data_IF_733252065469
#
_entry.id   IF_733252065469
#
_cell.length_a   1.000
_cell.length_b   1.000
_cell.length_c   1.000
_cell.angle_alpha   90.00
_cell.angle_beta   90.00
_cell.angle_gamma   90.00
#
_symmetry.space_group_name_H-M   'P 1'
#
loop_
_entity.id
_entity.type
_entity.pdbx_description
1 polymer ?
#
# COMPACT_ATOMS: atom_id res chain seq x y z
N UNK A 1 0.93 19.49 20.90
CA UNK A 1 0.49 18.33 21.35
C UNK A 1 -0.41 17.93 20.79
N UNK A 2 -0.50 16.68 20.44
CA UNK A 2 -0.86 15.56 19.30
C UNK A 2 -2.57 15.35 20.38
N UNK A 3 -3.43 15.65 19.33
CA UNK A 3 -4.90 15.12 19.97
C UNK A 3 -5.27 13.91 19.67
N UNK A 4 -5.88 12.93 20.10
CA UNK A 4 -6.66 12.17 19.82
C UNK A 4 -7.92 12.37 20.12
N UNK A 5 -8.47 11.55 19.61
CA UNK A 5 -10.15 11.20 19.95
C UNK A 5 -10.50 10.65 21.24
N UNK A 6 -11.97 10.24 21.58
CA UNK A 6 -12.10 9.76 22.96
C UNK A 6 -12.04 8.44 23.24
N UNK A 7 -11.42 7.80 24.30
CA UNK A 7 -10.73 6.22 24.55
C UNK A 7 -9.49 6.23 24.34
N UNK A 8 -8.81 6.98 23.33
CA UNK A 8 -7.48 6.65 23.00
C UNK A 8 -6.59 6.19 24.08
N UNK A 9 -5.28 5.76 24.11
CA UNK A 9 -4.24 5.66 24.98
C UNK A 9 -3.59 5.29 24.36
N UNK A 10 -3.06 6.43 23.98
CA UNK A 10 -1.11 6.46 23.55
C UNK A 10 -0.43 6.03 25.14
N UNK A 11 1.12 5.71 24.82
CA UNK A 11 2.14 5.59 25.70
C UNK A 11 2.68 6.68 25.91
N UNK A 12 2.43 7.98 24.97
CA UNK A 12 2.80 9.19 25.92
C UNK A 12 2.35 10.29 25.38
N UNK A 13 3.09 11.79 26.44
CA UNK A 13 1.43 12.61 26.23
C UNK A 13 1.07 13.24 25.00
N UNK A 14 -0.48 13.08 25.34
CA UNK A 14 -1.56 13.28 24.09
C UNK A 14 -2.68 13.98 24.84
N UNK A 15 -3.39 14.73 23.84
CA UNK A 15 -4.74 15.48 24.68
C UNK A 15 -5.55 14.04 24.35
N UNK A 16 -6.15 13.90 25.08
CA UNK A 16 -7.34 12.92 24.68
C UNK A 16 -8.69 13.87 25.22
N UNK A 17 -9.49 13.63 23.55
CA UNK A 17 -10.34 15.09 23.06
C UNK A 17 -11.85 14.04 23.61
N UNK A 18 -12.68 14.76 24.77
CA UNK A 18 -14.27 14.65 24.68
C UNK A 18 -14.81 14.73 23.33
N UNK A 19 -16.22 14.29 23.07
CA UNK A 19 -16.91 14.33 22.17
C UNK A 19 -18.24 15.66 22.22
N UNK A 20 -17.90 16.23 21.17
CA UNK A 20 -18.01 18.09 21.37
C UNK A 20 -17.21 19.05 21.63
N UNK A 21 -16.04 18.80 22.37
CA UNK A 21 -14.98 19.39 22.92
C UNK A 21 -14.82 20.56 21.54
N UNK A 22 -14.37 21.85 21.63
CA UNK A 22 -13.69 22.53 21.08
C UNK A 22 -12.60 23.25 21.06
N UNK A 23 -11.74 23.35 20.13
CA UNK A 23 -10.61 23.68 20.19
C UNK A 23 -10.37 24.76 19.22
N UNK A 24 -9.76 26.24 19.97
CA UNK A 24 -9.66 27.32 19.40
C UNK A 24 -8.18 27.37 18.74
N UNK A 25 -8.48 27.54 17.41
CA UNK A 25 -7.25 28.05 16.24
C UNK A 25 -7.04 29.05 15.57
N UNK A 26 -6.49 30.09 16.47
CA UNK A 26 -6.81 31.36 15.72
C UNK A 26 -8.31 31.71 16.11
N UNK A 27 -8.60 32.56 15.00
CA UNK A 27 -9.62 32.86 15.16
C UNK A 27 -10.74 31.62 14.45
N UNK A 28 -10.25 30.59 14.26
CA UNK A 28 -11.36 29.37 13.66
C UNK A 28 -11.34 28.21 15.22
N UNK A 29 -12.35 27.88 15.28
CA UNK A 29 -12.87 26.90 15.88
C UNK A 29 -12.85 25.27 15.48
N UNK A 30 -12.16 24.35 15.87
CA UNK A 30 -12.54 23.00 15.31
C UNK A 30 -13.18 22.10 16.57
N UNK A 31 -14.57 21.75 16.28
CA UNK A 31 -15.34 20.73 17.25
C UNK A 31 -15.06 19.13 16.81
N UNK A 32 -15.17 18.69 17.98
CA UNK A 32 -14.96 16.92 17.95
C UNK A 32 -16.24 16.64 17.56
N UNK A 33 -16.41 15.33 16.85
CA UNK A 33 -17.45 14.67 16.79
C UNK A 33 -16.92 13.24 16.82
N UNK A 34 -17.28 12.65 17.98
CA UNK A 34 -16.64 11.40 18.17
C UNK A 34 -17.58 10.25 16.98
N UNK A 35 -17.45 9.41 16.38
CA UNK A 35 -17.62 8.71 15.02
C UNK A 35 -16.71 7.30 15.10
N UNK A 36 -16.89 6.66 16.57
CA UNK A 36 -16.43 4.83 16.48
C UNK A 36 -17.12 4.31 15.37
N UNK A 37 -15.88 3.19 14.70
CA UNK A 37 -16.74 2.67 13.61
C UNK A 37 -15.14 1.84 12.72
N UNK A 38 -14.77 2.97 12.45
CA UNK A 38 -13.23 2.27 11.62
C UNK A 38 -11.73 2.58 12.76
N UNK A 39 -12.30 2.65 14.19
CA UNK A 39 -11.87 2.66 15.25
C UNK A 39 -12.17 3.10 16.26
N UNK A 40 -12.14 2.81 17.33
CA UNK A 40 -12.75 3.05 18.81
C UNK A 40 -12.94 4.51 19.12
N UNK A 41 -11.56 5.16 19.21
CA UNK A 41 -11.62 6.58 18.51
C UNK A 41 -11.29 7.24 18.13
N UNK A 42 -12.45 7.05 16.62
CA UNK A 42 -12.15 7.68 15.19
C UNK A 42 -12.82 8.74 15.98
N UNK A 43 -12.02 9.88 14.99
CA UNK A 43 -12.89 11.40 15.07
C UNK A 43 -13.44 12.14 14.08
N UNK A 44 -14.09 12.90 13.56
CA UNK A 44 -14.51 13.86 12.94
C UNK A 44 -14.06 14.92 13.71
N UNK A 45 -13.39 15.83 12.70
CA UNK A 45 -13.48 17.64 13.20
C UNK A 45 -14.30 18.50 12.55
N UNK A 46 -15.21 18.97 12.57
CA UNK A 46 -16.05 20.23 11.93
C UNK A 46 -15.45 21.29 12.56
N UNK A 47 -15.01 21.77 11.04
CA UNK A 47 -14.54 23.56 10.77
C UNK A 47 -15.66 24.48 10.87
N UNK A 48 -15.35 25.63 12.15
CA UNK A 48 -16.22 26.67 12.27
C UNK A 48 -14.92 27.59 11.93
N UNK A 49 -15.55 28.77 10.78
CA UNK A 49 -14.68 30.00 10.82
C UNK A 49 -15.13 31.02 11.86
N UNK A 50 -14.15 32.22 12.23
CA UNK A 50 -14.60 33.69 12.81
C UNK A 50 -15.89 34.04 13.08
N UNK A 51 -17.02 33.56 12.46
CA UNK A 51 -18.73 33.99 11.93
C UNK A 51 -19.62 33.11 12.77
N UNK A 52 -18.86 31.95 13.22
CA UNK A 52 -19.54 30.77 13.72
C UNK A 52 -20.07 30.14 12.24
N UNK A 53 -19.78 30.17 11.32
CA UNK A 53 -20.48 29.54 9.82
C UNK A 53 -19.28 28.11 9.78
N UNK A 54 -19.98 27.29 9.99
CA UNK A 54 -19.61 25.74 9.66
C UNK A 54 -19.27 25.49 7.89
N UNK A 55 -17.58 25.14 8.01
CA UNK A 55 -17.56 25.01 6.29
C UNK A 55 -17.11 23.88 6.09
N UNK A 56 -16.85 22.66 6.76
CA UNK A 56 -16.54 21.52 6.25
C UNK A 56 -16.10 20.66 7.47
N UNK A 57 -16.01 19.50 7.27
CA UNK A 57 -15.78 18.05 8.07
C UNK A 57 -14.66 17.51 7.82
N UNK A 58 -13.29 17.66 8.77
CA UNK A 58 -12.48 16.00 8.21
C UNK A 58 -13.08 15.20 9.09
N UNK A 59 -13.19 13.94 8.30
CA UNK A 59 -13.70 12.99 8.62
C UNK A 59 -12.79 11.69 8.75
N UNK A 60 -11.67 12.23 8.01
CA UNK A 60 -10.78 10.43 8.76
C UNK A 60 -10.88 9.86 8.08
N UNK A 61 -11.12 8.34 8.95
CA UNK A 61 -11.15 7.12 8.18
C UNK A 61 -12.93 6.60 8.12
N UNK A 62 -13.66 7.82 9.14
CA UNK A 62 -15.15 7.86 9.17
C UNK A 62 -15.78 7.60 7.63
N UNK A 63 -15.54 8.64 7.07
CA UNK A 63 -16.45 8.78 5.71
C UNK A 63 -15.48 8.89 4.72
N UNK A 64 -15.24 8.49 3.48
CA UNK A 64 -14.62 8.73 2.41
C UNK A 64 -15.47 9.11 1.22
N UNK A 65 -15.28 9.70 0.16
CA UNK A 65 -16.03 10.02 -0.90
C UNK A 65 -16.07 8.51 -1.71
N UNK A 66 -17.89 8.48 -1.86
CA UNK A 66 -18.06 6.99 -1.81
C UNK A 66 -17.99 5.72 -1.34
N UNK A 67 -17.19 5.50 -0.09
CA UNK A 67 -17.23 4.53 0.48
C UNK A 67 -16.85 5.44 1.90
N UNK A 68 -16.61 4.28 2.93
CA UNK A 68 -16.09 4.60 4.46
C UNK A 68 -15.16 3.77 4.94
N UNK A 69 -14.46 3.96 6.34
CA UNK A 69 -13.70 3.05 6.45
C UNK A 69 -13.38 1.35 7.12
N UNK A 70 -12.89 0.68 6.81
CA UNK A 70 -13.54 -1.07 7.08
C UNK A 70 -13.12 -0.96 8.46
N UNK A 71 -14.13 -1.91 8.88
CA UNK A 71 -13.95 -2.03 10.43
C UNK A 71 -13.18 -2.91 11.02
N UNK A 72 -12.07 -3.71 10.39
CA UNK A 72 -11.92 -5.29 10.58
C UNK A 72 -10.11 -5.04 10.89
N UNK A 73 -9.35 -3.66 10.88
CA UNK A 73 -8.16 -3.48 11.42
C UNK A 73 -8.55 -3.63 12.99
N UNK A 74 -8.88 -3.91 13.87
CA UNK A 74 -8.82 -3.57 15.43
C UNK A 74 -8.60 -5.12 15.54
N UNK A 75 -9.42 -5.64 15.57
CA UNK A 75 -9.77 -6.98 15.75
C UNK A 75 -8.39 -7.91 15.71
N UNK A 76 -7.46 -7.49 14.88
CA UNK A 76 -5.75 -7.38 15.02
C UNK A 76 -5.26 -7.61 16.16
N UNK A 77 -5.49 -6.30 16.86
CA UNK A 77 -5.38 -6.08 18.16
C UNK A 77 -6.25 -6.85 19.49
N UNK A 78 -7.25 -6.36 19.27
CA UNK A 78 -8.62 -6.89 20.38
C UNK A 78 -9.46 -7.57 20.16
N UNK A 79 -9.17 -8.71 20.36
CA UNK A 79 -10.22 -10.04 19.67
C UNK A 79 -11.90 -9.44 19.75
N UNK A 80 -11.78 -8.87 20.90
CA UNK A 80 -13.28 -8.36 21.17
C UNK A 80 -13.75 -7.61 20.44
N UNK A 81 -13.49 -6.81 19.49
CA UNK A 81 -13.72 -5.79 18.59
C UNK A 81 -14.00 -6.45 17.27
N UNK A 82 -15.10 -7.49 17.21
CA UNK A 82 -14.89 -7.84 15.89
C UNK A 82 -15.66 -6.89 14.48
N UNK A 83 -15.00 -7.11 13.61
CA UNK A 83 -15.88 -6.27 12.02
C UNK A 83 -16.71 -6.53 12.48
N UNK A 84 -18.28 -6.89 13.02
CA UNK A 84 -19.67 -6.61 12.64
C UNK A 84 -19.84 -5.64 13.80
N UNK A 85 -19.23 -5.64 15.17
CA UNK A 85 -19.62 -4.47 15.79
C UNK A 85 -18.83 -3.11 15.70
N UNK A 86 -17.82 -3.21 14.68
CA UNK A 86 -17.59 -2.39 14.47
C UNK A 86 -18.14 -0.80 13.30
N UNK A 87 -18.07 -2.14 12.52
CA UNK A 87 -19.21 -1.75 11.22
C UNK A 87 -21.02 -1.50 12.17
N UNK A 88 -21.46 -2.04 13.13
CA UNK A 88 -22.58 -1.87 13.84
C UNK A 88 -22.08 -0.10 14.71
N UNK A 89 -21.35 -0.19 15.12
CA UNK A 89 -20.94 1.30 15.79
C UNK A 89 -20.69 2.66 14.53
N UNK A 90 -19.88 2.25 13.69
CA UNK A 90 -20.39 2.95 12.18
C UNK A 90 -21.46 3.30 11.72
N UNK A 91 -21.91 2.36 11.73
CA UNK A 91 -23.48 2.70 11.15
C UNK A 91 -24.26 3.74 12.12
N UNK A 92 -24.16 3.18 13.95
CA UNK A 92 -24.59 5.00 14.50
C UNK A 92 -23.90 6.15 14.48
N UNK A 93 -22.60 6.20 14.09
CA UNK A 93 -21.71 7.35 13.95
C UNK A 93 -22.15 8.00 12.76
N UNK A 94 -22.36 7.29 11.36
CA UNK A 94 -22.83 8.05 10.12
C UNK A 94 -24.23 8.70 10.42
N UNK A 95 -24.98 7.97 10.99
CA UNK A 95 -26.54 8.40 11.08
C UNK A 95 -26.98 9.41 11.92
N UNK A 96 -26.06 9.25 13.28
CA UNK A 96 -26.84 9.81 14.53
C UNK A 96 -25.41 11.15 14.50
N UNK A 97 -24.66 10.99 13.78
CA UNK A 97 -23.15 12.35 14.43
C UNK A 97 -23.44 13.17 12.64
N UNK A 98 -23.12 11.98 11.43
CA UNK A 98 -22.94 12.58 10.64
C UNK A 98 -24.00 12.93 9.52
N UNK A 99 -24.43 12.01 8.94
CA UNK A 99 -26.03 12.73 8.09
C UNK A 99 -27.45 14.13 8.91
N UNK A 100 -26.80 14.25 9.63
CA UNK A 100 -27.62 15.50 10.73
C UNK A 100 -27.06 16.58 10.40
N UNK A 101 -25.40 16.55 9.72
CA UNK A 101 -25.29 18.25 9.63
C UNK A 101 -25.77 18.21 8.36
N UNK A 102 -24.96 19.58 8.30
CA UNK A 102 -25.59 20.75 6.84
C UNK A 102 -25.10 19.85 5.55
N UNK A 103 -25.93 20.06 4.66
CA UNK A 103 -25.58 19.44 3.60
C UNK A 103 -24.33 20.53 2.59
N UNK A 104 -24.58 21.89 2.91
CA UNK A 104 -23.65 22.54 2.23
C UNK A 104 -21.73 22.04 3.29
N UNK A 105 -21.58 21.82 3.81
CA UNK A 105 -20.04 21.11 3.85
C UNK A 105 -19.45 20.12 3.57
N UNK A 106 -18.32 20.50 2.94
CA UNK A 106 -17.22 20.57 2.29
C UNK A 106 -16.97 18.81 3.46
N UNK A 107 -16.66 17.77 2.66
CA UNK A 107 -16.01 16.36 3.29
C UNK A 107 -14.56 16.48 2.75
N UNK A 108 -14.03 16.61 3.84
CA UNK A 108 -12.45 15.96 3.76
C UNK A 108 -11.82 14.97 4.49
N UNK A 109 -11.46 13.69 3.70
CA UNK A 109 -11.20 12.15 4.39
C UNK A 109 -9.45 12.45 4.53
N UNK A 110 -9.02 11.09 5.36
CA UNK A 110 -8.01 11.16 5.41
C UNK A 110 -7.30 10.39 3.54
N UNK A 111 -8.23 9.80 3.36
CA UNK A 111 -7.81 9.18 1.82
C UNK A 111 -8.35 9.19 0.75
N UNK A 112 -7.90 8.81 -0.29
CA UNK A 112 -8.93 8.46 -1.41
C UNK A 112 -8.17 7.38 -2.65
N UNK A 113 -8.58 7.06 -3.82
CA UNK A 113 -8.69 6.11 -4.75
C UNK A 113 -6.77 5.41 -4.13
N UNK A 114 -6.89 4.53 -4.02
CA UNK A 114 -5.90 3.56 -4.41
C UNK A 114 -5.38 3.28 -2.54
N UNK A 115 -6.03 3.68 -1.48
CA UNK A 115 -5.48 3.19 -0.15
C UNK A 115 -6.00 2.19 -0.04
N UNK A 116 -6.22 1.46 0.97
CA UNK A 116 -6.24 -0.22 1.55
C UNK A 116 -6.94 0.07 2.47
N UNK A 117 -7.55 1.47 3.04
CA UNK A 117 -8.25 1.51 4.05
C UNK A 117 -9.66 1.98 3.73
N UNK A 118 -10.18 2.34 2.29
CA UNK A 118 -11.42 1.92 2.29
C UNK A 118 -11.79 0.81 0.87
N UNK A 119 -12.86 -0.17 0.22
CA UNK A 119 -13.06 -0.73 -1.25
C UNK A 119 -13.03 0.75 -2.31
N UNK A 120 -13.86 1.37 -2.48
CA UNK A 120 -14.31 1.88 -3.90
C UNK A 120 -13.86 3.25 -3.45
N UNK A 121 -12.90 4.33 -2.74
CA UNK A 121 -12.78 5.61 -3.27
C UNK A 121 -12.75 6.25 -4.25
N UNK A 122 -13.31 7.58 -4.58
CA UNK A 122 -13.42 8.62 -5.58
C UNK A 122 -11.89 8.79 -5.82
N UNK A 123 -11.55 9.16 -6.94
CA UNK A 123 -10.24 9.95 -7.48
C UNK A 123 -10.53 11.14 -7.38
N UNK A 124 -11.90 11.87 -6.52
CA UNK A 124 -11.93 13.07 -6.29
C UNK A 124 -11.83 13.58 -4.74
N UNK A 125 -11.12 14.70 -4.37
CA UNK A 125 -10.55 14.77 -3.17
C UNK A 125 -11.07 15.09 -2.01
N UNK A 126 -12.23 15.73 -2.25
CA UNK A 126 -13.22 16.64 -1.39
C UNK A 126 -14.58 16.00 -2.12
N UNK A 127 -15.90 16.56 -1.37
CA UNK A 127 -17.12 16.80 -1.84
C UNK A 127 -18.11 17.16 -0.92
N UNK A 128 -19.04 17.44 -1.16
CA UNK A 128 -19.95 18.10 -0.49
C UNK A 128 -21.11 16.82 0.24
N UNK A 129 -21.27 17.04 1.42
CA UNK A 129 -21.64 16.37 1.93
C UNK A 129 -23.48 15.83 1.76
N UNK A 130 -23.67 16.27 1.34
CA UNK A 130 -25.07 16.92 0.31
C UNK A 130 -25.15 16.04 -0.87
N UNK A 131 -23.89 15.88 -1.34
CA UNK A 131 -23.63 15.08 -2.22
C UNK A 131 -23.26 13.35 -1.65
N UNK A 132 -22.70 13.20 -1.19
CA UNK A 132 -22.41 12.01 -0.03
C UNK A 132 -23.47 11.67 0.46
N UNK A 133 -24.77 12.23 0.74
CA UNK A 133 -25.78 11.69 1.11
C UNK A 133 -26.52 11.05 0.22
N UNK A 134 -26.42 11.55 -1.16
CA UNK A 134 -27.49 11.07 -2.57
C UNK A 134 -26.17 9.56 -3.24
N UNK A 135 -25.13 10.13 -3.20
CA UNK A 135 -24.61 9.06 -3.80
C UNK A 135 -23.27 7.76 -3.68
N UNK A 136 -23.20 8.17 -1.96
CA UNK A 136 -22.12 7.31 -1.30
C UNK A 136 -23.19 6.22 -0.43
N UNK A 137 -22.88 4.98 -1.08
CA UNK A 137 -23.84 3.51 -0.44
C UNK A 137 -24.18 3.97 0.83
N UNK A 138 -23.37 4.08 1.93
CA UNK A 138 -23.03 4.02 3.34
C UNK A 138 -23.99 4.65 4.01
N UNK A 139 -24.43 5.66 2.95
CA UNK A 139 -25.00 7.08 3.49
C UNK A 139 -26.95 6.85 3.07
N UNK A 140 -27.40 6.11 2.31
CA UNK A 140 -28.35 6.06 1.88
C UNK A 140 -29.57 5.83 3.30
N UNK A 141 -30.72 6.55 2.77
CA UNK A 141 -31.52 7.15 3.91
C UNK A 141 -31.98 5.73 4.21
N UNK A 142 -32.62 4.79 3.97
CA UNK A 142 -33.58 4.16 3.73
C UNK A 142 -32.33 2.47 4.07
N UNK A 143 -31.57 2.54 4.23
CA UNK A 143 -30.93 1.28 4.63
C UNK A 143 -30.74 1.21 5.55
N UNK A 144 -30.92 -0.34 6.29
CA UNK A 144 -31.19 -1.29 7.69
C UNK A 144 -29.88 -1.62 7.96
N UNK A 145 -29.42 -1.25 9.24
CA UNK A 145 -28.36 -2.05 10.00
C UNK A 145 -27.63 -2.89 9.62
N UNK A 146 -28.35 -3.84 9.51
CA UNK A 146 -28.13 -5.15 9.10
C UNK A 146 -27.64 -5.23 7.40
N UNK A 147 -28.42 -4.34 6.69
CA UNK A 147 -27.46 -4.28 5.06
C UNK A 147 -26.54 -3.79 4.95
N UNK A 148 -26.45 -2.54 5.76
CA UNK A 148 -24.90 -1.53 6.31
C UNK A 148 -23.87 -3.02 6.34
N UNK A 149 -24.17 -3.58 7.29
CA UNK A 149 -23.23 -4.39 7.84
C UNK A 149 -22.46 -5.56 6.71
N UNK A 150 -23.83 -6.18 5.83
CA UNK A 150 -23.44 -7.12 4.50
C UNK A 150 -22.83 -6.53 3.89
N UNK A 151 -23.18 -5.31 3.06
CA UNK A 151 -22.67 -4.54 2.61
C UNK A 151 -21.33 -3.91 2.74
N UNK A 152 -21.31 -3.42 3.63
CA UNK A 152 -19.34 -2.81 4.32
C UNK A 152 -18.73 -3.85 4.35
N UNK A 153 -18.88 -5.30 4.53
CA UNK A 153 -18.42 -6.09 4.66
C UNK A 153 -18.12 -7.01 3.50
N UNK A 154 -18.81 -7.30 2.71
CA UNK A 154 -18.86 -7.76 1.60
C UNK A 154 -17.33 -7.15 0.34
N UNK A 155 -16.38 -8.55 -0.29
CA UNK A 155 -15.47 -8.14 -0.57
C UNK A 155 -14.69 -6.66 -0.05
N UNK A 156 -14.74 -7.19 1.11
CA UNK A 156 -13.42 -6.90 2.04
C UNK A 156 -11.82 -7.59 1.42
N UNK A 157 -10.53 -7.19 1.14
CA UNK A 157 -9.58 -8.10 0.96
C UNK A 157 -8.87 -8.19 2.17
N UNK A 158 -7.88 -9.35 2.87
CA UNK A 158 -7.08 -9.04 3.78
C UNK A 158 -6.31 -7.88 3.74
N UNK A 159 -6.32 -7.20 5.23
CA UNK A 159 -5.41 -5.71 5.76
C UNK A 159 -4.01 -6.54 4.80
N UNK A 160 -2.95 -4.97 4.92
CA UNK A 160 -1.64 -5.50 4.89
C UNK A 160 -0.77 -5.76 5.73
N UNK A 161 -0.19 -7.14 5.58
CA UNK A 161 0.75 -7.65 7.13
C UNK A 161 1.59 -6.59 7.84
N UNK A 162 1.94 -5.56 7.42
CA UNK A 162 2.55 -4.25 8.24
C UNK A 162 1.47 -3.40 9.22
N UNK A 163 0.08 -3.50 8.80
CA UNK A 163 -0.80 -2.73 9.63
C UNK A 163 -0.92 -2.77 10.89
N UNK A 164 -0.96 -4.01 11.21
CA UNK A 164 -0.95 -4.25 13.21
C UNK A 164 0.41 -3.60 13.80
N UNK A 165 1.59 -3.83 12.71
CA UNK A 165 2.66 -3.16 13.54
C UNK A 165 2.66 -1.57 13.64
N UNK A 166 2.04 -0.87 12.24
CA UNK A 166 1.88 0.24 12.41
C UNK A 166 1.05 1.04 13.26
N UNK A 167 0.18 0.10 13.82
CA UNK A 167 -0.98 0.45 15.16
C UNK A 167 -0.42 0.31 16.48
N UNK A 168 0.14 -0.74 16.46
CA UNK A 168 1.45 -0.49 18.06
C UNK A 168 2.35 0.25 17.92
N UNK A 169 2.98 0.80 16.79
CA UNK A 169 3.63 2.21 16.58
C UNK A 169 3.08 3.19 16.73
N UNK A 170 1.99 3.85 16.49
CA UNK A 170 1.59 4.74 16.63
C UNK A 170 0.84 4.67 17.94
N UNK A 171 0.13 3.68 18.92
CA UNK A 171 0.17 3.53 20.29
C UNK A 171 1.48 3.67 20.98
N UNK A 172 2.11 3.19 20.73
CA UNK A 172 3.55 3.26 21.50
C UNK A 172 4.73 4.39 21.00
N UNK A 173 4.38 5.25 20.35
CA UNK A 173 5.30 6.59 19.62
C UNK A 173 6.47 5.50 19.24
N UNK A 174 6.95 6.43 18.83
CA UNK A 174 8.21 6.06 17.64
C UNK A 174 9.33 7.06 17.57
N UNK A 175 10.73 6.75 16.99
CA UNK A 175 11.46 7.91 17.41
C UNK A 175 11.43 8.71 15.78
N UNK A 176 11.78 10.21 16.51
CA UNK A 176 11.66 11.28 15.22
C UNK A 176 12.43 11.37 14.25
N UNK A 177 11.70 11.47 12.74
CA UNK A 177 11.84 11.74 11.43
C UNK A 177 13.39 12.10 12.07
N UNK A 178 14.00 13.06 12.13
CA UNK A 178 15.23 13.50 12.28
C UNK A 178 16.28 12.68 12.68
N UNK A 179 15.91 11.89 13.65
CA UNK A 179 16.44 10.61 14.30
C UNK A 179 16.83 9.42 13.18
N UNK A 180 15.62 9.16 12.26
CA UNK A 180 15.38 8.09 11.28
C UNK A 180 16.40 8.45 10.30
N UNK A 181 16.77 9.90 9.95
CA UNK A 181 17.45 10.69 8.72
C UNK A 181 18.59 10.56 9.16
N UNK A 182 19.16 10.95 10.23
CA UNK A 182 20.37 10.64 10.82
C UNK A 182 21.27 9.71 10.73
N UNK A 183 20.57 8.30 11.25
CA UNK A 183 20.91 7.14 11.13
C UNK A 183 20.90 6.77 9.52
N UNK A 184 20.41 6.86 8.70
CA UNK A 184 20.23 6.19 7.31
C UNK A 184 21.14 6.96 6.61
N UNK A 185 21.74 8.43 7.07
CA UNK A 185 22.57 9.15 6.46
C UNK A 185 24.01 8.54 6.65
N UNK A 186 24.17 7.02 6.03
CA UNK A 186 25.60 6.56 6.63
C UNK A 186 25.72 5.84 4.77
N UNK A 187 26.98 6.29 4.03
CA UNK A 187 26.99 5.89 2.94
C UNK A 187 28.29 4.75 3.27
N UNK A 188 28.08 3.95 2.30
CA UNK A 188 28.85 2.78 2.82
C UNK A 188 29.54 2.58 1.36
N UNK A 189 30.58 2.36 1.50
CA UNK A 189 31.72 1.83 0.24
C UNK A 189 31.41 0.55 0.01
N UNK A 190 31.55 0.00 -1.23
CA UNK A 190 30.93 -0.97 -1.91
C UNK A 190 31.04 -2.02 -1.11
N UNK A 191 32.83 -2.31 -0.29
CA UNK A 191 33.15 -3.46 0.19
C UNK A 191 32.66 -3.42 1.54
N UNK A 192 32.38 -1.92 2.30
CA UNK A 192 31.59 -1.76 3.51
C UNK A 192 30.04 -2.48 3.16
N UNK A 193 29.38 -2.02 2.46
CA UNK A 193 28.20 -2.32 2.00
C UNK A 193 27.90 -4.41 2.20
N UNK A 194 28.59 -4.42 0.89
CA UNK A 194 28.57 -6.19 1.27
C UNK A 194 28.95 -6.72 2.69
N UNK A 195 29.89 -6.29 3.08
CA UNK A 195 30.17 -6.30 4.80
C UNK A 195 28.76 -6.40 5.55
N UNK A 196 28.24 -5.25 5.67
CA UNK A 196 27.25 -5.12 6.23
C UNK A 196 25.75 -5.97 5.83
N UNK A 197 25.64 -6.07 4.35
CA UNK A 197 24.53 -6.75 3.93
C UNK A 197 24.87 -8.31 4.56
N UNK A 198 26.11 -9.13 4.79
CA UNK A 198 26.58 -9.99 5.11
C UNK A 198 26.31 -10.25 6.96
N UNK A 199 26.53 -9.29 7.43
CA UNK A 199 26.39 -9.05 8.82
C UNK A 199 25.56 -8.67 9.43
N UNK A 200 24.52 -8.38 9.33
CA UNK A 200 23.27 -7.56 9.72
C UNK A 200 21.85 -8.28 9.31
N UNK A 201 21.48 -9.25 8.31
CA UNK A 201 20.83 -10.23 7.85
C UNK A 201 20.24 -8.86 6.97
N UNK A 202 20.58 -7.69 6.88
CA UNK A 202 19.70 -6.65 6.23
C UNK A 202 19.53 -7.00 4.68
N UNK A 203 18.20 -6.51 4.32
CA UNK A 203 17.41 -6.69 3.02
C UNK A 203 18.20 -5.32 2.31
N UNK A 204 18.53 -6.37 0.77
CA UNK A 204 19.43 -4.93 0.25
C UNK A 204 18.34 -4.63 -0.76
N UNK A 205 18.10 -3.41 -0.27
CA UNK A 205 16.89 -3.09 -1.16
C UNK A 205 17.07 -2.15 -2.48
N UNK A 206 17.13 -2.72 -3.25
CA UNK A 206 17.25 -1.71 -4.97
C UNK A 206 16.31 -1.08 -5.22
N UNK A 207 16.11 0.48 -5.33
CA UNK A 207 14.80 1.39 -5.48
C UNK A 207 15.03 2.28 -6.53
N UNK A 208 16.29 1.34 -7.84
CA UNK A 208 16.37 2.24 -9.13
C UNK A 208 15.14 1.85 -9.97
N UNK A 209 15.39 2.31 -11.45
CA UNK A 209 14.18 2.60 -12.29
C UNK A 209 14.13 0.19 -12.76
N UNK A 210 13.53 -0.30 -12.91
CA UNK A 210 13.00 -1.69 -13.29
C UNK A 210 14.30 -1.43 -14.45
N UNK A 211 14.28 -0.98 -15.49
CA UNK A 211 14.83 -1.33 -16.51
C UNK A 211 16.21 -0.99 -16.54
N UNK A 212 17.12 -0.36 -15.07
CA UNK A 212 18.11 -0.43 -14.86
C UNK A 212 18.78 -1.74 -14.02
N UNK A 213 17.67 -2.30 -13.07
CA UNK A 213 17.91 -3.34 -12.16
C UNK A 213 17.96 -4.27 -13.45
N UNK A 214 17.13 -4.47 -14.44
CA UNK A 214 17.26 -5.82 -15.07
C UNK A 214 18.91 -6.38 -16.00
N UNK A 215 19.22 -5.03 -15.96
CA UNK A 215 20.78 -4.97 -16.92
C UNK A 215 21.72 -5.40 -15.98
N UNK A 216 21.45 -5.47 -14.50
CA UNK A 216 22.57 -5.19 -13.40
C UNK A 216 22.38 -5.33 -12.09
N UNK A 217 22.22 -6.13 -10.99
CA UNK A 217 22.16 -5.64 -9.81
C UNK A 217 22.88 -6.52 -9.28
N UNK A 218 22.64 -5.91 -7.26
CA UNK A 218 23.47 -6.63 -6.47
C UNK A 218 22.94 -7.80 -6.39
N UNK A 219 23.91 -9.14 -6.12
CA UNK A 219 23.26 -10.55 -6.34
C UNK A 219 22.15 -10.39 -4.76
N UNK A 220 21.21 -11.00 -4.57
CA UNK A 220 20.17 -11.23 -3.67
C UNK A 220 19.34 -9.77 -2.95
N UNK A 221 19.41 -8.85 -4.21
CA UNK A 221 18.61 -7.57 -3.73
C UNK A 221 17.48 -7.73 -4.33
N UNK A 222 16.64 -7.05 -3.31
CA UNK A 222 14.93 -7.02 -3.55
C UNK A 222 15.06 -5.74 -3.93
N UNK A 223 14.62 -5.55 -5.51
CA UNK A 223 14.02 -4.78 -6.32
C UNK A 223 12.57 -4.27 -6.01
N UNK A 224 12.68 -2.42 -5.45
CA UNK A 224 11.04 -1.76 -5.07
C UNK A 224 11.53 -0.65 -5.67
N UNK A 225 11.30 -0.58 -7.07
CA UNK A 225 11.37 0.76 -7.60
C UNK A 225 10.82 1.81 -7.29
N UNK A 226 11.67 3.12 -6.77
CA UNK A 226 10.99 4.00 -6.04
C UNK A 226 9.95 4.84 -6.73
N UNK A 227 9.87 4.75 -8.22
CA UNK A 227 8.98 5.98 -9.34
C UNK A 227 7.67 5.15 -9.11
N UNK A 228 7.58 3.77 -8.68
CA UNK A 228 5.98 2.83 -8.50
C UNK A 228 5.81 3.20 -7.38
N UNK A 229 4.79 1.90 -6.92
CA UNK A 229 4.33 2.49 -5.77
C UNK A 229 4.93 1.57 -4.55
N UNK A 230 6.11 2.41 -4.36
CA UNK A 230 6.77 1.86 -3.49
C UNK A 230 6.99 2.10 -2.17
N UNK A 231 5.94 2.85 -1.31
CA UNK A 231 6.02 2.62 0.12
C UNK A 231 4.81 1.17 0.29
N UNK A 232 4.06 1.31 -0.12
CA UNK A 232 2.64 0.38 -0.30
C UNK A 232 3.29 -1.18 -0.43
N UNK A 233 4.41 -1.44 -1.57
CA UNK A 233 4.88 -2.76 -1.97
C UNK A 233 5.89 -3.42 -0.96
N UNK A 234 6.78 -2.23 -0.52
CA UNK A 234 7.80 -2.54 0.88
C UNK A 234 6.85 -3.16 1.70
N UNK A 235 5.78 -2.17 2.19
CA UNK A 235 4.74 -2.72 3.26
C UNK A 235 4.32 -4.15 2.84
N UNK A 236 3.96 -4.46 1.75
CA UNK A 236 3.24 -5.69 1.33
C UNK A 236 3.92 -6.99 1.26
N UNK A 237 5.59 -6.28 0.88
CA UNK A 237 6.24 -7.71 0.91
C UNK A 237 7.42 -7.51 2.23
N UNK A 238 8.14 -6.65 2.70
CA UNK A 238 8.73 -7.20 3.84
C UNK A 238 7.86 -7.28 4.63
N UNK A 239 6.87 -6.52 5.45
CA UNK A 239 6.08 -7.07 6.04
C UNK A 239 6.41 -6.52 7.72
N UNK A 240 7.66 -6.96 7.40
CA UNK A 240 8.49 -6.59 9.47
C UNK A 240 8.94 -5.21 9.22
N UNK A 241 8.10 -4.44 9.91
CA UNK A 241 8.75 -2.59 9.89
C UNK A 241 10.45 -2.98 11.05
N UNK A 242 10.51 -3.68 11.58
CA UNK A 242 11.91 -3.85 12.11
C UNK A 242 13.49 -4.03 11.19
N UNK A 243 12.87 -5.31 10.00
CA UNK A 243 13.83 -5.51 9.31
C UNK A 243 14.90 -4.56 8.77
N UNK A 244 16.26 -4.96 8.79
CA UNK A 244 17.22 -3.76 8.42
C UNK A 244 17.42 -3.58 7.06
N UNK A 245 17.11 -2.77 7.08
CA UNK A 245 17.89 -2.11 5.20
C UNK A 245 18.95 -1.64 4.71
N UNK A 246 19.68 -1.98 3.96
CA UNK A 246 20.23 -1.15 3.08
C UNK A 246 19.91 -0.77 1.45
N UNK A 247 20.26 0.20 0.94
CA UNK A 247 19.36 0.77 0.22
C UNK A 247 20.64 1.08 -1.24
N UNK A 248 20.28 0.31 -2.09
CA UNK A 248 20.62 0.79 -3.40
C UNK A 248 19.64 2.17 -4.51
N UNK A 249 19.60 3.26 -4.23
CA UNK A 249 19.57 4.05 -4.59
C UNK A 249 19.92 5.21 -6.04
N UNK A 250 18.97 5.90 -6.43
CA UNK A 250 19.64 6.88 -7.73
C UNK A 250 20.35 7.89 -6.50
N UNK A 251 21.45 8.45 -7.56
CA UNK A 251 22.09 9.19 -6.76
C UNK A 251 21.56 10.50 -6.47
N UNK A 252 21.33 10.92 -5.52
CA UNK A 252 20.57 12.31 -4.76
C UNK A 252 19.06 12.14 -4.17
N UNK A 253 18.55 10.72 -4.38
CA UNK A 253 17.57 10.27 -4.25
C UNK A 253 17.58 9.27 -2.65
N UNK A 254 18.42 9.54 -2.17
CA UNK A 254 18.60 8.63 -0.71
C UNK A 254 17.69 9.32 0.03
N UNK A 255 17.77 10.92 1.01
CA UNK A 255 16.45 11.15 1.42
C UNK A 255 14.92 11.01 1.48
N UNK A 256 14.60 11.02 -0.05
CA UNK A 256 12.91 11.07 -0.96
C UNK A 256 12.69 9.48 0.16
N UNK A 257 13.93 8.45 -0.40
CA UNK A 257 13.49 6.73 -0.34
C UNK A 257 13.44 6.74 1.41
N UNK A 258 14.08 7.23 1.99
CA UNK A 258 14.23 7.15 3.63
C UNK A 258 12.81 7.84 4.50
N UNK A 259 12.79 9.06 3.37
CA UNK A 259 11.06 9.56 3.60
C UNK A 259 10.17 8.87 3.36
N UNK A 260 9.81 8.33 2.31
CA UNK A 260 9.16 7.08 1.99
C UNK A 260 8.46 5.89 2.97
N UNK A 261 9.61 5.62 2.91
CA UNK A 261 9.71 4.25 4.26
C UNK A 261 9.88 4.52 5.61
N UNK A 262 9.76 5.55 5.84
CA UNK A 262 9.55 5.87 7.26
C UNK A 262 7.66 6.56 7.39
N UNK A 263 7.58 7.08 6.22
CA UNK A 263 5.95 7.17 6.25
C UNK A 263 4.93 6.05 5.99
N UNK A 264 5.96 4.57 6.16
CA UNK A 264 5.55 3.42 6.21
C UNK A 264 5.67 2.52 7.52
N UNK A 265 6.62 3.42 8.67
CA UNK A 265 7.34 2.68 9.83
C UNK A 265 8.57 2.00 9.31
N UNK A 266 8.87 1.82 8.31
CA UNK A 266 10.38 1.02 8.02
C UNK A 266 11.00 2.23 8.54
N UNK A 267 11.29 2.30 9.83
CA UNK A 267 12.69 3.49 10.50
C UNK A 267 14.14 2.82 9.85
N UNK A 268 14.16 1.32 9.81
CA UNK A 268 15.44 0.29 10.63
C UNK A 268 16.23 0.57 8.82
N UNK A 269 16.67 1.81 8.51
CA UNK A 269 17.60 1.98 7.67
C UNK A 269 18.93 1.79 7.97
N UNK A 270 19.77 1.48 7.71
CA UNK A 270 21.30 1.12 8.61
C UNK A 270 22.12 1.69 7.42
N UNK A 271 21.96 1.82 6.20
CA UNK A 271 22.95 2.92 5.39
C UNK A 271 22.59 2.73 3.54
N UNK A 272 23.42 3.19 3.32
CA UNK A 272 23.43 3.34 1.62
C UNK A 272 24.57 3.23 1.04
N UNK A 273 24.69 2.42 0.01
CA UNK A 273 25.88 1.81 -1.25
C UNK A 273 26.12 3.48 -1.58
N UNK A 274 27.01 4.11 -1.64
CA UNK A 274 27.77 5.69 -1.70
C UNK A 274 28.20 4.97 -3.12
N UNK A 275 27.57 6.35 -3.75
CA UNK A 275 28.08 6.14 -5.51
C UNK A 275 27.18 5.34 -6.27
N UNK A 276 25.93 4.61 -5.51
CA UNK A 276 25.25 3.49 -5.99
C UNK A 276 25.78 2.69 -6.67
N UNK A 277 24.70 1.86 -7.77
CA UNK A 277 25.35 0.36 -8.28
C UNK A 277 26.52 0.84 -9.30
N UNK A 278 26.56 1.75 -9.81
CA UNK A 278 27.93 1.99 -10.78
C UNK A 278 29.21 2.01 -9.95
N UNK A 279 29.11 2.29 -8.36
CA UNK A 279 30.17 2.43 -7.77
C UNK A 279 30.36 1.01 -7.54
N UNK A 280 29.63 -0.05 -7.04
CA UNK A 280 29.64 -1.52 -7.08
C UNK A 280 30.13 -1.83 -7.94
N UNK A 281 29.94 -1.85 -9.90
CA UNK A 281 30.41 -2.57 -10.62
C UNK A 281 32.07 -1.81 -10.98
N UNK A 282 32.03 -0.05 -10.75
CA UNK A 282 33.33 0.00 -10.68
C UNK A 282 34.39 -0.67 -9.99
N UNK A 283 33.92 -1.10 -8.71
CA UNK A 283 34.71 -2.01 -7.54
C UNK A 283 35.19 -3.43 -8.20
N UNK A 284 34.25 -3.84 -9.08
CA UNK A 284 34.76 -5.24 -9.82
C UNK A 284 33.63 -5.93 -8.61
N UNK A 285 32.68 -6.09 -8.25
CA UNK A 285 32.26 -6.74 -7.07
C UNK A 285 31.07 -7.26 -7.70
N UNK A 286 30.74 -8.60 -7.36
CA UNK A 286 29.64 -9.54 -8.07
C UNK A 286 28.11 -9.04 -9.23
N UNK A 287 27.43 -9.21 -9.71
CA UNK A 287 26.82 -8.58 -10.07
C UNK A 287 25.57 -9.80 -10.89
N UNK A 288 24.25 -9.66 -10.34
CA UNK A 288 23.18 -10.40 -11.78
C UNK A 288 22.32 -9.68 -12.18
N UNK A 289 21.89 -10.47 -13.22
CA UNK A 289 21.08 -9.98 -14.08
C UNK A 289 19.64 -10.35 -14.48
N UNK A 290 18.34 -9.79 -14.63
CA UNK A 290 17.14 -10.74 -14.92
C UNK A 290 17.45 -10.33 -16.66
N UNK A 291 17.01 -11.72 -16.87
CA UNK A 291 16.46 -11.93 -18.44
C UNK A 291 15.22 -11.45 -19.02
N UNK A 292 15.07 -10.33 -19.53
CA UNK A 292 14.08 -9.63 -20.18
C UNK A 292 13.80 -10.05 -21.76
N UNK A 293 12.66 -10.00 -22.25
CA UNK A 293 12.13 -10.40 -23.97
C UNK A 293 10.85 -9.58 -23.96
N UNK A 294 11.26 -9.47 -25.34
CA UNK A 294 9.49 -8.49 -25.44
C UNK A 294 8.19 -9.61 -25.78
N UNK A 295 7.51 -9.06 -26.04
CA UNK A 295 6.08 -9.60 -25.95
C UNK A 295 5.87 -10.39 -27.39
N UNK A 296 6.33 -9.86 -28.63
CA UNK A 296 6.88 -10.45 -29.58
C UNK A 296 7.99 -11.74 -29.85
N UNK A 297 8.84 -11.93 -28.82
CA UNK A 297 9.84 -13.33 -28.86
C UNK A 297 8.96 -14.13 -27.87
N UNK A 298 7.99 -13.30 -26.93
CA UNK A 298 7.06 -14.64 -26.29
C UNK A 298 6.38 -15.16 -27.65
N UNK A 299 5.79 -14.29 -27.95
CA UNK A 299 4.65 -14.74 -29.22
C UNK A 299 5.50 -16.09 -30.02
N UNK A 300 6.89 -16.12 -30.56
CA UNK A 300 7.28 -16.99 -31.83
C UNK A 300 6.49 -17.90 -31.61
N UNK A 301 6.56 -18.51 -29.94
CA UNK A 301 6.22 -20.08 -29.64
C UNK A 301 5.65 -20.22 -28.60
N UNK A 302 4.43 -19.39 -28.73
CA UNK A 302 3.44 -19.29 -27.89
C UNK A 302 2.74 -20.32 -27.04
N UNK A 303 2.69 -21.05 -27.73
CA UNK A 303 1.75 -22.54 -27.81
C UNK A 303 2.36 -23.69 -26.63
N UNK A 304 3.80 -23.44 -27.15
CA UNK A 304 5.03 -24.36 -26.05
C UNK A 304 4.91 -23.92 -24.62
N UNK A 305 5.01 -22.21 -24.70
CA UNK A 305 5.32 -21.19 -23.45
C UNK A 305 4.06 -21.22 -22.10
N UNK A 306 2.89 -21.78 -23.08
CA UNK A 306 1.50 -21.21 -23.05
C UNK A 306 1.53 -21.43 -21.23
N UNK A 307 1.08 -22.84 -21.29
CA UNK A 307 1.27 -23.34 -19.72
C UNK A 307 2.83 -22.42 -18.29
N UNK A 308 3.35 -22.16 -19.37
CA UNK A 308 4.95 -21.48 -18.12
C UNK A 308 4.29 -19.80 -17.92
N UNK A 309 3.75 -19.38 -18.62
CA UNK A 309 3.24 -18.03 -18.11
C UNK A 309 2.64 -17.66 -16.69
N UNK A 310 3.04 -16.84 -16.38
CA UNK A 310 3.00 -16.05 -15.01
C UNK A 310 2.44 -15.29 -15.02
N UNK A 311 1.07 -14.59 -14.31
CA UNK A 311 0.86 -13.28 -14.54
C UNK A 311 0.97 -12.62 -12.97
N UNK A 312 1.40 -12.18 -12.27
CA UNK A 312 1.37 -11.16 -11.07
C UNK A 312 0.79 -9.79 -10.75
N UNK A 313 -0.23 -9.47 -11.91
CA UNK A 313 -0.95 -8.56 -11.70
C UNK A 313 -2.36 -8.95 -10.03
N UNK A 314 -3.04 -8.17 -10.02
CA UNK A 314 -3.99 -8.73 -8.83
C UNK A 314 -5.83 -9.34 -9.45
N UNK A 315 -5.99 -9.97 -8.79
CA UNK A 315 -7.18 -10.86 -8.92
C UNK A 315 -7.94 -10.29 -10.15
N UNK A 316 -8.68 -9.42 -9.63
CA UNK A 316 -9.18 -8.10 -10.46
C UNK A 316 -8.67 -8.16 -11.46
N UNK A 317 -8.12 -7.46 -11.82
CA UNK A 317 -7.15 -7.43 -13.43
C UNK A 317 -6.62 -8.49 -14.12
N UNK A 318 -6.40 -10.00 -13.66
CA UNK A 318 -6.87 -10.84 -14.54
C UNK A 318 -7.65 -11.16 -14.49
N UNK A 319 -8.85 -11.22 -13.71
CA UNK A 319 -10.46 -11.83 -13.90
C UNK A 319 -11.20 -11.13 -15.48
N UNK A 320 -10.54 -9.71 -15.31
CA UNK A 320 -10.95 -8.96 -16.12
C UNK A 320 -10.45 -9.40 -17.74
N UNK A 321 -9.07 -9.46 -17.51
CA UNK A 321 -8.69 -9.98 -19.53
C UNK A 321 -6.85 -10.53 -18.40
N UNK A 322 -6.53 -11.52 -19.30
CA UNK A 322 -5.37 -11.94 -19.16
C UNK A 322 -5.42 -12.58 -20.42
N UNK A 323 -3.88 -13.21 -20.43
CA UNK A 323 -3.24 -14.38 -21.11
C UNK A 323 -3.87 -15.72 -20.98
N UNK A 324 -4.29 -16.30 -22.04
CA UNK A 324 -4.82 -17.35 -22.23
C UNK A 324 -3.60 -18.54 -21.65
N UNK A 325 -3.82 -19.56 -20.51
CA UNK A 325 -3.31 -20.08 -19.96
C UNK A 325 -2.81 -19.76 -19.02
N UNK A 326 -1.93 -18.80 -19.19
CA UNK A 326 -1.49 -18.03 -17.49
C UNK A 326 -1.90 -18.21 -16.67
N UNK A 327 -1.24 -18.49 -15.21
CA UNK A 327 -1.55 -18.72 -14.04
C UNK A 327 -1.28 -17.74 -13.17
N UNK A 328 -2.55 -16.50 -12.28
CA UNK A 328 -2.28 -15.88 -11.30
C UNK A 328 -1.44 -16.22 -10.34
N UNK A 329 -0.35 -15.49 -10.61
CA UNK A 329 0.52 -15.33 -9.25
C UNK A 329 1.08 -14.18 -8.44
N UNK A 330 -0.37 -13.66 -7.90
CA UNK A 330 -0.54 -12.14 -7.40
C UNK A 330 0.83 -11.68 -6.61
N UNK A 331 1.60 -10.97 -6.87
CA UNK A 331 2.37 -10.45 -6.36
C UNK A 331 2.45 -9.69 -4.42
N UNK A 332 1.23 -9.19 -4.54
CA UNK A 332 1.05 -9.43 -2.67
C UNK A 332 0.85 -10.34 -2.17
N UNK A 333 0.82 -11.89 -2.80
CA UNK A 333 0.61 -13.17 -1.94
C UNK A 333 1.89 -14.13 -2.87
N UNK A 334 2.62 -13.87 -3.33
CA UNK A 334 4.10 -14.74 -4.03
C UNK A 334 4.36 -15.22 -3.31
N UNK A 335 4.66 -15.34 -2.09
CA UNK A 335 5.41 -16.33 -0.92
C UNK A 335 4.65 -17.59 -1.09
N UNK A 336 3.06 -17.49 -0.99
CA UNK A 336 1.96 -18.46 -1.43
C UNK A 336 2.22 -19.78 -2.93
N UNK A 337 2.77 -18.64 -3.88
CA UNK A 337 2.98 -19.49 -5.22
C UNK A 337 4.24 -19.58 -5.00
N UNK A 338 5.09 -19.94 -4.42
CA UNK A 338 6.65 -20.49 -4.41
C UNK A 338 6.30 -21.77 -4.81
N UNK A 339 5.97 -22.70 -4.80
CA UNK A 339 5.77 -24.11 -5.46
C UNK A 339 5.22 -24.40 -6.66
N UNK A 340 4.27 -23.12 -7.30
CA UNK A 340 3.43 -23.47 -8.37
C UNK A 340 4.54 -23.01 -9.31
N UNK A 341 5.73 -22.34 -9.60
CA UNK A 341 6.86 -22.36 -10.17
C UNK A 341 7.77 -22.80 -10.58
N UNK A 342 7.86 -23.28 -11.92
CA UNK A 342 8.74 -24.48 -12.05
C UNK A 342 10.39 -24.51 -12.05
N UNK A 343 10.51 -25.43 -11.14
CA UNK A 343 12.39 -25.51 -11.26
C UNK A 343 13.36 -25.91 -12.39
N UNK A 344 12.33 -26.82 -13.18
CA UNK A 344 13.19 -27.40 -14.15
C UNK A 344 13.13 -26.77 -15.68
N UNK A 345 12.03 -25.93 -15.79
CA UNK A 345 11.63 -25.16 -16.88
C UNK A 345 11.81 -23.46 -16.76
N UNK A 346 12.44 -23.22 -18.38
CA UNK A 346 12.66 -21.95 -18.08
C UNK A 346 10.55 -21.38 -17.74
N UNK A 347 10.15 -20.05 -17.01
CA UNK A 347 9.19 -19.46 -17.19
C UNK A 347 8.93 -18.40 -17.43
N UNK A 348 7.96 -17.93 -17.58
CA UNK A 348 7.90 -16.32 -17.98
C UNK A 348 7.06 -15.64 -17.05
N UNK A 349 7.31 -14.38 -16.52
CA UNK A 349 6.94 -13.03 -15.31
C UNK A 349 5.88 -11.96 -16.37
N UNK A 350 5.04 -11.63 -15.98
CA UNK A 350 4.37 -10.55 -16.51
C UNK A 350 3.22 -9.83 -15.60
N UNK A 351 3.69 -8.36 -15.28
CA UNK A 351 2.39 -7.30 -14.87
C UNK A 351 2.04 -6.35 -15.52
N UNK A 352 1.05 -5.62 -15.57
CA UNK A 352 0.38 -5.01 -16.62
C UNK A 352 1.33 -3.94 -17.17
N UNK A 353 2.40 -3.56 -16.75
CA UNK A 353 3.66 -2.68 -17.53
C UNK A 353 5.27 -2.85 -17.39
N UNK A 354 5.55 -4.09 -16.44
CA UNK A 354 6.99 -4.41 -16.47
C UNK A 354 7.01 -4.14 -15.13
N UNK A 355 7.05 -3.08 -14.01
CA UNK A 355 7.06 -2.68 -12.43
C UNK A 355 6.84 -4.15 -11.73
N UNK A 356 5.81 -4.24 -11.72
CA UNK A 356 5.55 -5.58 -10.45
C UNK A 356 6.15 -6.97 -10.97
N UNK A 357 6.50 -7.21 -11.90
CA UNK A 357 7.16 -8.59 -12.60
C UNK A 357 8.61 -8.39 -12.16
N UNK A 358 8.97 -7.11 -12.15
CA UNK A 358 10.97 -7.26 -11.62
C UNK A 358 10.67 -7.46 -10.29
N UNK A 359 9.48 -6.72 -9.31
CA UNK A 359 9.81 -7.12 -8.10
C UNK A 359 10.00 -8.59 -7.77
N UNK A 360 8.71 -9.36 -8.87
CA UNK A 360 8.82 -10.66 -8.56
C UNK A 360 9.80 -11.75 -9.02
N UNK A 361 10.26 -11.03 -10.18
CA UNK A 361 11.92 -11.43 -10.47
C UNK A 361 12.87 -11.75 -9.31
N UNK A 362 12.82 -10.17 -8.73
CA UNK A 362 13.89 -10.00 -7.47
C UNK A 362 13.87 -10.87 -7.01
N UNK A 363 12.72 -11.19 -6.28
CA UNK A 363 11.69 -11.66 -4.86
C UNK A 363 12.77 -13.24 -5.17
N UNK A 364 12.29 -13.98 -6.49
CA UNK A 364 12.29 -15.24 -6.88
C UNK A 364 13.64 -14.99 -6.92
N UNK A 365 14.84 -14.53 -7.76
CA UNK A 365 16.13 -14.76 -7.19
C UNK A 365 16.67 -14.59 -6.20
N UNK A 366 16.22 -13.87 -5.35
CA UNK A 366 16.46 -13.55 -4.17
C UNK A 366 16.97 -15.42 -3.31
N UNK A 367 15.85 -16.23 -3.78
CA UNK A 367 15.37 -17.38 -3.05
C UNK A 367 16.04 -18.74 -3.90
N UNK A 368 16.91 -18.26 -5.01
CA UNK A 368 17.67 -19.16 -5.91
C UNK A 368 16.62 -19.83 -7.07
N UNK A 369 15.93 -19.09 -7.25
CA UNK A 369 14.85 -19.13 -8.61
C UNK A 369 15.21 -18.36 -9.56
N UNK A 370 16.17 -19.15 -10.49
CA UNK A 370 16.88 -18.39 -11.34
C UNK A 370 16.29 -18.30 -12.89
N UNK A 371 15.86 -19.62 -12.97
CA UNK A 371 14.98 -20.18 -14.47
C UNK A 371 13.90 -19.09 -15.49
N UNK A 372 13.46 -18.30 -14.33
CA UNK A 372 12.57 -16.82 -14.99
C UNK A 372 12.77 -15.84 -16.21
N UNK A 373 12.15 -15.58 -17.05
CA UNK A 373 12.29 -14.70 -17.53
C UNK A 373 11.17 -13.38 -17.64
N UNK A 374 11.40 -12.15 -17.11
CA UNK A 374 10.55 -11.20 -17.46
C UNK A 374 10.24 -10.77 -19.30
N UNK A 375 9.07 -10.35 -19.01
CA UNK A 375 8.50 -9.72 -20.18
C UNK A 375 8.25 -8.43 -20.08
N UNK A 376 8.99 -7.61 -20.73
CA UNK A 376 9.06 -6.37 -21.06
C UNK A 376 8.14 -5.59 -21.29
N UNK A 377 7.17 -4.63 -20.73
CA UNK A 377 6.25 -4.11 -21.17
C UNK A 377 5.35 -4.53 -20.65
N UNK A 378 5.33 -5.93 -20.16
CA UNK A 378 4.01 -6.36 -19.36
C UNK A 378 2.73 -7.20 -20.18
N UNK A 379 1.91 -7.11 -19.70
CA UNK A 379 0.51 -7.39 -20.50
C UNK A 379 -0.02 -6.01 -21.21
N UNK A 380 0.26 -4.77 -21.48
CA UNK A 380 0.33 -3.72 -22.20
C UNK A 380 1.31 -4.19 -23.48
N UNK A 381 2.27 -4.52 -23.61
CA UNK A 381 2.77 -4.88 -24.80
C UNK A 381 1.98 -6.13 -25.57
N UNK A 382 1.66 -7.40 -24.43
CA UNK A 382 1.48 -8.13 -24.77
C UNK A 382 -0.11 -8.32 -25.59
N UNK A 383 -1.15 -7.34 -25.23
CA UNK A 383 -2.21 -7.07 -25.87
C UNK A 383 -1.73 -6.37 -27.68
N UNK A 384 -0.66 -6.21 -27.83
CA UNK A 384 -0.36 -5.81 -29.17
C UNK A 384 0.24 -6.92 -29.89
N UNK A 385 0.22 -7.92 -29.70
CA UNK A 385 0.04 -8.78 -30.63
C UNK A 385 -0.25 -10.20 -30.81
N UNK A 386 -0.18 -11.32 -31.23
CA UNK A 386 -1.38 -12.09 -31.43
C UNK A 386 -1.51 -13.22 -30.20
N UNK A 387 -1.12 -13.25 -29.18
CA UNK A 387 -0.94 -13.61 -28.31
C UNK A 387 -2.30 -14.10 -27.88
N UNK A 388 -3.06 -15.80 -27.59
CA UNK A 388 -4.46 -15.39 -27.40
C UNK A 388 -4.82 -14.46 -25.96
N UNK A 389 -5.59 -14.46 -25.67
CA UNK A 389 -6.27 -13.94 -24.49
C UNK A 389 -7.44 -13.80 -24.14
N UNK A 390 -8.26 -13.70 -22.51
CA UNK A 390 -9.57 -14.23 -22.76
C UNK A 390 -10.10 -12.89 -22.67
N UNK A 391 -11.56 -13.20 -23.11
CA UNK A 391 -12.58 -12.29 -23.60
C UNK A 391 -12.92 -11.07 -22.13
N UNK A 392 -12.55 -9.87 -22.57
CA UNK A 392 -12.77 -8.99 -21.21
C UNK A 392 -14.41 -8.84 -20.82
N UNK A 393 -13.94 -9.13 -19.45
CA UNK A 393 -14.98 -9.06 -18.62
C UNK A 393 -15.12 -7.93 -17.70
N UNK A 394 -15.86 -6.47 -17.28
CA UNK A 394 -16.07 -5.64 -16.85
C UNK A 394 -15.71 -5.71 -15.79
N UNK A 395 -14.57 -5.08 -14.55
CA UNK A 395 -14.06 -5.64 -13.42
C UNK A 395 -15.65 -5.42 -12.14
N UNK A 396 -16.33 -4.48 -12.88
CA UNK A 396 -17.55 -3.98 -11.82
C UNK A 396 -18.98 -4.84 -11.56
N UNK A 397 -18.36 -6.15 -12.65
CA UNK A 397 -19.36 -7.03 -13.12
C UNK A 397 -18.88 -8.48 -12.43
N UNK A 398 -17.74 -8.10 -11.95
CA UNK A 398 -17.13 -9.36 -11.06
C UNK A 398 -17.50 -9.69 -9.77
N UNK A 399 -18.14 -10.65 -9.40
CA UNK A 399 -18.52 -10.72 -8.13
C UNK A 399 -17.09 -11.04 -6.95
#
# INVERSE_FOLDING_TARGET
>A
KIVFGPTAKPNYDAIVAEDGQIFEVGDYKVKVIHTPGHTMESTTYLLIDENGKEHGIVTGDTLFIGDVGRPDLAQKVVAELTQDKLASLLYDSLRNKIMPLSDDLIVYPNHGAGSACGKNMSKETTDTLGNQKKTNYALRADMTREEFIEELLEGLTEPPGYFPQNVLMNIKGYESFDKVMDKAQNPLSPKAFEVAANETEAIVLDVRHQSEFIKGHIPRSVFIGIDGNFAPWVGALIVDVTQPILLVAPKGREEEVVTRLSRVGFDNVVGYLDGGFEAWKDADMEIDRVTSISAEELAKDFEDKKDLVFDVRREGEYLAEHVDGAKNTQLDYLNNYLSEFPEDKTFYLHCAGGYRSVIAASILKSRGIHNLVDIAGGYDAIKKTDIPRTDYVCPSTLK
#
